data_IF_028088405835
#
_entry.id   IF_028088405835
#
_cell.length_a   1.000
_cell.length_b   1.000
_cell.length_c   1.000
_cell.angle_alpha   90.00
_cell.angle_beta   90.00
_cell.angle_gamma   90.00
#
_symmetry.space_group_name_H-M   'P 1'
#
loop_
_entity.id
_entity.type
_entity.pdbx_description
1 polymer ?
#
# COMPACT_ATOMS: atom_id res chain seq x y z
N UNK A 1 -2.82 6.56 9.80
CA UNK A 1 -3.90 5.83 8.72
C UNK A 1 -4.73 5.55 8.66
N UNK A 2 -5.91 6.08 8.67
CA UNK A 2 -7.03 5.15 9.00
C UNK A 2 -8.48 4.99 7.68
N UNK A 3 -7.64 4.72 6.25
CA UNK A 3 -8.38 4.23 5.54
C UNK A 3 -8.88 2.79 5.75
N UNK A 4 -8.04 1.81 6.20
CA UNK A 4 -8.80 0.90 7.11
C UNK A 4 -10.00 0.69 7.39
N UNK A 5 -9.96 1.17 8.34
CA UNK A 5 -11.40 1.87 9.84
C UNK A 5 -12.14 2.70 8.81
N UNK A 6 -12.16 3.35 8.18
CA UNK A 6 -13.18 4.45 7.26
C UNK A 6 -13.16 3.44 6.29
N UNK A 7 -12.85 2.91 5.01
CA UNK A 7 -13.24 2.73 4.10
C UNK A 7 -13.47 1.05 3.97
N UNK A 8 -12.41 0.19 4.35
CA UNK A 8 -13.05 -0.86 4.16
C UNK A 8 -14.00 -1.51 5.52
N UNK A 9 -13.78 -0.74 6.59
CA UNK A 9 -14.65 -1.07 7.59
C UNK A 9 -16.32 -0.47 7.61
N UNK A 10 -16.18 0.91 7.63
CA UNK A 10 -17.53 1.49 7.81
C UNK A 10 -18.32 1.44 6.94
N UNK A 11 -17.36 2.10 5.57
CA UNK A 11 -18.18 2.03 4.34
C UNK A 11 -18.75 1.04 3.96
N UNK A 12 -17.60 -0.62 3.52
CA UNK A 12 -17.53 -1.65 3.29
C UNK A 12 -18.49 -2.28 3.58
N UNK A 13 -17.79 -2.74 4.78
CA UNK A 13 -18.07 -4.47 5.75
C UNK A 13 -19.33 -3.77 6.45
N UNK A 14 -19.67 -2.88 7.30
CA UNK A 14 -20.80 -2.63 8.43
C UNK A 14 -22.39 -2.48 7.10
N UNK A 15 -22.16 -1.50 6.53
CA UNK A 15 -23.19 -1.48 5.39
C UNK A 15 -24.07 -2.94 4.85
N UNK A 16 -22.67 -3.42 4.50
CA UNK A 16 -23.01 -5.00 3.68
C UNK A 16 -23.40 -5.96 4.72
N UNK A 17 -23.49 -5.99 6.23
CA UNK A 17 -22.94 -7.12 7.00
C UNK A 17 -22.34 -8.00 6.85
N UNK A 18 -20.76 -7.37 5.93
CA UNK A 18 -19.78 -8.80 5.69
C UNK A 18 -19.01 -8.89 6.81
N UNK A 19 -18.64 -9.95 7.60
CA UNK A 19 -17.95 -10.15 8.43
C UNK A 19 -16.29 -10.38 8.59
N UNK A 20 -16.32 -10.29 7.41
CA UNK A 20 -14.71 -10.85 6.55
C UNK A 20 -14.61 -9.65 5.47
N UNK A 21 -13.48 -9.21 5.80
CA UNK A 21 -12.55 -8.10 4.48
C UNK A 21 -10.73 -8.58 4.30
N UNK A 22 -10.54 -7.75 3.37
CA UNK A 22 -9.76 -7.94 2.64
C UNK A 22 -8.81 -6.66 2.20
N UNK A 23 -7.88 -5.97 2.81
CA UNK A 23 -7.01 -4.70 2.55
C UNK A 23 -6.14 -4.63 1.85
N UNK A 24 -5.85 -5.00 0.81
CA UNK A 24 -5.30 -4.74 -0.61
C UNK A 24 -4.35 -3.46 -0.75
N UNK A 25 -3.00 -3.24 -0.41
CA UNK A 25 -1.98 -2.32 -0.14
C UNK A 25 -0.92 -2.90 -1.49
N UNK A 26 -0.99 -1.74 -2.17
CA UNK A 26 0.53 -1.79 -3.21
C UNK A 26 1.24 -1.15 -2.72
N UNK A 27 2.73 -1.80 -2.96
CA UNK A 27 4.06 -1.28 -2.07
C UNK A 27 5.05 -0.78 -3.64
N UNK A 28 5.41 0.37 -3.80
CA UNK A 28 6.27 0.59 -5.14
C UNK A 28 7.63 1.56 -4.38
N UNK A 29 8.48 1.19 -4.96
CA UNK A 29 9.84 1.64 -4.55
C UNK A 29 10.16 3.22 -4.98
N UNK A 30 10.39 4.28 -3.61
CA UNK A 30 9.76 5.38 -3.76
C UNK A 30 11.31 6.41 -4.43
N UNK A 31 12.14 5.45 -4.95
CA UNK A 31 13.50 6.16 -5.52
C UNK A 31 12.83 6.85 -6.77
N UNK A 32 12.50 6.32 -7.38
CA UNK A 32 11.57 7.30 -8.47
C UNK A 32 10.17 8.14 -8.54
N UNK A 33 10.03 8.37 -7.39
CA UNK A 33 8.97 8.64 -6.77
C UNK A 33 9.03 10.33 -7.26
N UNK A 34 8.84 11.11 -7.70
CA UNK A 34 9.43 13.05 -8.10
C UNK A 34 9.07 13.62 -6.58
N UNK A 35 10.00 14.07 -6.68
CA UNK A 35 10.42 14.83 -4.89
C UNK A 35 9.17 16.04 -4.96
N UNK A 36 9.26 16.38 -6.08
CA UNK A 36 8.27 17.82 -6.09
C UNK A 36 6.59 17.83 -5.78
N UNK A 37 6.52 15.89 -5.71
CA UNK A 37 5.07 15.40 -5.56
C UNK A 37 5.22 15.78 -4.02
N UNK A 38 4.16 16.26 -3.67
CA UNK A 38 3.19 17.10 -2.08
C UNK A 38 3.28 15.89 -1.55
N UNK A 39 2.71 14.56 -1.90
CA UNK A 39 2.98 12.77 -1.49
C UNK A 39 3.98 12.10 -0.65
N UNK A 40 5.06 13.00 -1.62
CA UNK A 40 6.42 12.17 -1.00
C UNK A 40 6.79 12.51 0.10
N UNK A 41 6.46 14.06 0.75
CA UNK A 41 6.95 14.26 2.48
C UNK A 41 6.13 13.34 3.00
N UNK A 42 4.68 13.18 2.57
CA UNK A 42 3.73 12.61 3.59
C UNK A 42 4.13 10.88 4.23
N UNK A 43 4.77 10.41 3.08
CA UNK A 43 4.92 8.67 2.87
C UNK A 43 6.43 8.17 3.45
N UNK A 44 6.93 9.50 4.32
CA UNK A 44 8.30 9.44 4.66
C UNK A 44 8.35 8.19 6.39
N UNK A 45 7.35 7.65 6.65
CA UNK A 45 7.15 7.45 8.11
C UNK A 45 7.30 6.24 8.02
N UNK A 46 7.12 5.19 6.54
CA UNK A 46 7.25 3.88 6.60
C UNK A 46 8.14 3.80 5.78
N UNK A 47 9.47 3.00 6.20
CA UNK A 47 10.81 2.71 5.36
C UNK A 47 10.86 2.03 4.33
N UNK A 48 10.30 0.86 5.02
CA UNK A 48 10.17 -0.89 4.13
C UNK A 48 8.51 -1.42 3.66
N UNK A 49 8.86 -2.23 2.87
CA UNK A 49 7.51 -2.97 2.85
C UNK A 49 6.91 -3.42 4.09
N UNK A 50 7.93 -4.14 4.48
CA UNK A 50 7.89 -4.97 5.97
C UNK A 50 7.49 -4.14 6.88
N UNK A 51 7.63 -2.59 7.52
CA UNK A 51 7.43 -2.03 8.25
C UNK A 51 5.82 -1.62 7.63
N UNK A 52 5.34 -1.67 6.52
CA UNK A 52 3.78 -1.53 6.43
C UNK A 52 3.49 -2.52 6.77
N UNK A 53 3.60 -4.14 6.68
CA UNK A 53 2.86 -5.27 6.84
C UNK A 53 2.45 -5.58 8.39
N UNK A 54 3.79 -4.87 8.95
CA UNK A 54 3.33 -4.69 10.50
C UNK A 54 2.44 -3.60 10.99
N UNK A 55 2.76 -2.60 10.61
CA UNK A 55 1.63 -1.69 10.52
C UNK A 55 0.15 -1.89 10.46
N UNK A 56 0.07 -2.50 9.52
CA UNK A 56 -1.42 -3.15 8.66
C UNK A 56 -1.95 -4.13 9.27
N UNK A 57 -0.91 -4.94 9.93
CA UNK A 57 -1.50 -6.24 10.61
C UNK A 57 -1.43 -5.68 11.89
N UNK A 58 -1.36 -4.90 13.13
CA UNK A 58 -1.73 -4.28 14.16
C UNK A 58 -2.70 -3.53 14.01
N UNK A 59 -3.18 -2.69 12.69
CA UNK A 59 -4.44 -2.15 12.94
C UNK A 59 -5.44 -3.01 12.59
N UNK A 60 -5.18 -4.15 11.50
CA UNK A 60 -6.50 -5.46 11.64
C UNK A 60 -6.61 -6.22 12.45
N UNK A 61 -5.59 -6.22 13.46
CA UNK A 61 -5.77 -6.89 14.64
C UNK A 61 -6.86 -6.04 15.58
N UNK A 62 -6.71 -4.78 15.53
CA UNK A 62 -7.14 -3.79 16.32
C UNK A 62 -8.57 -3.71 16.25
N UNK A 63 -9.12 -3.49 14.70
CA UNK A 63 -10.38 -3.60 14.33
C UNK A 63 -10.90 -4.87 13.92
N UNK A 64 -10.45 -6.43 14.39
CA UNK A 64 -10.66 -7.59 14.38
C UNK A 64 -11.47 -7.75 15.67
N UNK A 65 -10.79 -7.24 16.75
CA UNK A 65 -11.39 -7.15 18.16
C UNK A 65 -13.31 -6.68 18.24
N UNK A 66 -13.55 -6.43 17.13
CA UNK A 66 -14.65 -5.38 17.36
C UNK A 66 -15.41 -6.55 16.31
N UNK A 67 -15.47 -8.06 16.48
CA UNK A 67 -15.77 -9.16 15.78
C UNK A 67 -15.93 -9.31 14.63
N UNK A 68 -15.02 -8.44 13.45
CA UNK A 68 -15.01 -8.73 12.17
C UNK A 68 -14.01 -9.09 12.15
N UNK A 69 -13.33 -9.66 10.38
CA UNK A 69 -11.97 -10.08 10.55
C UNK A 69 -11.41 -9.55 9.28
N UNK A 70 -10.56 -8.62 9.13
CA UNK A 70 -9.58 -8.16 8.49
C UNK A 70 -8.21 -8.58 7.99
N UNK A 71 -8.08 -8.93 6.63
CA UNK A 71 -7.08 -9.70 6.42
C UNK A 71 -6.00 -8.60 5.88
N UNK A 72 -5.20 -7.64 6.02
CA UNK A 72 -4.11 -6.87 5.55
C UNK A 72 -3.18 -7.79 4.29
N UNK A 73 -3.04 -7.28 3.12
CA UNK A 73 -2.05 -7.81 1.99
C UNK A 73 -1.42 -6.58 1.31
N UNK A 74 -0.17 -6.53 1.33
CA UNK A 74 0.74 -5.27 0.96
C UNK A 74 1.56 -6.33 -0.20
N UNK A 75 1.02 -5.90 -1.37
CA UNK A 75 1.98 -6.79 -2.48
C UNK A 75 2.87 -5.76 -3.02
N UNK A 76 4.07 -6.09 -3.38
CA UNK A 76 5.50 -5.02 -4.23
C UNK A 76 4.91 -5.36 -5.52
N UNK A 77 4.49 -4.02 -5.96
CA UNK A 77 4.41 -3.36 -7.34
C UNK A 77 5.52 -2.63 -8.04
N UNK A 78 6.98 -2.49 -7.46
CA UNK A 78 7.85 -1.92 -7.68
C UNK A 78 8.15 -2.48 -9.45
N UNK A 79 8.66 -1.38 -10.08
CA UNK A 79 8.93 -2.00 -11.44
C UNK A 79 10.47 -2.63 -11.25
N UNK A 80 10.66 -3.50 -11.29
CA UNK A 80 12.45 -3.71 -11.07
C UNK A 80 12.65 -4.27 -12.80
N UNK A 81 11.97 -4.97 -13.57
CA UNK A 81 12.65 -5.07 -15.31
C UNK A 81 12.11 -4.38 -16.27
N UNK A 82 10.72 -3.41 -15.82
CA UNK A 82 10.48 -2.90 -17.13
C UNK A 82 11.50 -1.44 -17.63
N UNK A 83 12.22 -0.95 -16.92
CA UNK A 83 13.47 0.22 -17.09
C UNK A 83 14.73 -0.26 -17.66
N UNK A 84 15.23 -1.42 -17.85
CA UNK A 84 16.46 -2.03 -18.41
C UNK A 84 16.14 -2.00 -19.84
N UNK A 85 14.87 -2.12 -20.56
CA UNK A 85 14.54 -2.05 -22.00
C UNK A 85 13.96 -0.87 -22.48
N UNK A 86 13.84 0.22 -21.63
CA UNK A 86 13.53 1.43 -22.15
C UNK A 86 14.46 2.39 -22.10
N UNK A 87 15.37 2.59 -21.30
CA UNK A 87 16.41 3.15 -21.24
C UNK A 87 17.69 2.72 -21.78
N UNK A 88 17.83 1.94 -22.68
CA UNK A 88 18.95 1.14 -23.41
C UNK A 88 18.64 1.74 -24.62
N UNK A 89 17.47 2.35 -25.16
CA UNK A 89 16.91 2.47 -26.37
C UNK A 89 17.23 4.28 -26.71
N UNK A 90 17.36 4.98 -25.59
CA UNK A 90 17.73 6.07 -26.09
C UNK A 90 19.01 6.55 -25.93
N UNK A 91 20.18 5.60 -25.49
CA UNK A 91 21.66 6.01 -25.76
C UNK A 91 22.42 5.44 -27.17
N UNK A 92 21.98 4.54 -28.16
CA UNK A 92 22.32 4.31 -29.75
C UNK A 92 21.94 5.64 -30.64
N UNK A 93 21.77 6.53 -30.18
CA UNK A 93 21.32 7.77 -31.64
C UNK A 93 22.15 8.78 -30.92
N UNK A 94 23.10 9.19 -31.01
CA UNK A 94 24.32 10.29 -30.47
C UNK A 94 25.53 9.70 -31.25
#
# INVERSE_FOLDING_TARGET
>A
MTAMEEQLLNDYMIPRSSQYGMYLVGWFESQYWNNSDWRYNMHRRVTSIEDLRNILEEQAQEISEGGFIIGPKVIDISLVEIHERMYRRTDEND
#
